data_IF_998170628232
#
_entry.id   IF_998170628232
#
_cell.length_a   1.000
_cell.length_b   1.000
_cell.length_c   1.000
_cell.angle_alpha   90.00
_cell.angle_beta   90.00
_cell.angle_gamma   90.00
#
_symmetry.space_group_name_H-M   'P 1'
#
loop_
_entity.id
_entity.type
_entity.pdbx_description
1 polymer ?
#
# COMPACT_ATOMS: atom_id res chain seq x y z
N UNK A 1 7.90 -19.14 -12.51
CA UNK A 1 6.84 -18.51 -13.46
C UNK A 1 5.84 -18.07 -12.35
N UNK A 2 5.51 -16.78 -11.82
CA UNK A 2 4.57 -16.45 -11.10
C UNK A 2 3.75 -16.52 -11.99
N UNK A 3 2.34 -17.57 -11.58
CA UNK A 3 0.81 -17.59 -11.76
C UNK A 3 0.08 -16.21 -11.94
N UNK A 4 0.12 -15.39 -12.62
CA UNK A 4 -0.55 -14.06 -12.37
C UNK A 4 -2.06 -14.22 -12.13
N UNK A 5 -2.54 -15.41 -12.29
CA UNK A 5 -4.24 -15.54 -12.12
C UNK A 5 -4.30 -15.75 -10.64
N UNK A 6 -3.47 -15.82 -9.85
CA UNK A 6 -3.47 -15.56 -8.11
C UNK A 6 -3.11 -14.42 -7.75
N UNK A 7 -2.44 -13.01 -8.51
CA UNK A 7 -1.94 -11.94 -7.60
C UNK A 7 -3.47 -11.12 -7.44
N UNK A 8 -3.38 -10.72 -6.47
CA UNK A 8 -4.30 -9.81 -5.84
C UNK A 8 -3.90 -8.27 -5.69
N UNK A 9 -4.70 -6.98 -5.42
CA UNK A 9 -4.40 -5.75 -4.96
C UNK A 9 -4.58 -5.57 -3.47
N UNK A 10 -3.80 -5.52 -2.49
CA UNK A 10 -3.96 -5.31 -1.75
C UNK A 10 -3.72 -4.22 -0.95
N UNK A 11 -4.56 -2.75 -0.62
CA UNK A 11 -4.12 -1.55 0.10
C UNK A 11 -3.51 -2.04 1.32
N UNK A 12 -2.28 -1.29 1.69
CA UNK A 12 -1.65 -1.07 2.82
C UNK A 12 -1.65 0.03 3.25
N UNK A 13 -2.04 0.69 4.77
CA UNK A 13 -1.88 2.11 5.08
C UNK A 13 -1.19 2.31 6.04
N UNK A 14 -0.03 3.38 5.95
CA UNK A 14 1.02 3.27 6.80
C UNK A 14 0.52 4.77 7.40
N UNK A 15 0.64 4.91 9.13
CA UNK A 15 0.86 6.24 9.29
C UNK A 15 2.07 6.29 9.79
N UNK A 16 2.40 7.20 9.33
CA UNK A 16 3.35 8.10 9.38
C UNK A 16 3.48 9.31 10.64
N UNK A 17 4.53 9.54 11.53
CA UNK A 17 4.71 10.61 12.26
C UNK A 17 5.55 12.12 11.64
N UNK A 18 5.21 12.84 11.52
CA UNK A 18 5.74 14.23 10.59
C UNK A 18 5.64 15.71 11.94
N UNK A 19 6.53 15.96 12.31
CA UNK A 19 6.15 17.45 13.02
C UNK A 19 6.12 18.53 12.13
N UNK A 20 6.25 18.58 11.18
CA UNK A 20 5.60 19.21 10.08
C UNK A 20 4.49 19.61 9.41
N UNK A 21 3.97 18.34 10.00
CA UNK A 21 2.36 17.89 9.41
C UNK A 21 1.40 18.58 10.54
N UNK A 22 0.18 19.77 10.23
CA UNK A 22 -0.45 20.16 11.80
C UNK A 22 -1.02 18.10 12.15
N UNK A 23 -0.69 18.29 13.35
CA UNK A 23 -1.34 16.95 13.98
C UNK A 23 -0.16 15.98 14.23
N UNK A 24 1.00 16.42 13.72
CA UNK A 24 1.77 15.65 13.64
C UNK A 24 1.77 13.61 13.34
N UNK A 25 0.87 13.92 12.57
CA UNK A 25 0.59 12.42 11.89
C UNK A 25 0.05 12.51 10.41
N UNK A 26 0.13 11.34 9.92
CA UNK A 26 -0.46 11.87 8.69
C UNK A 26 -0.69 9.71 8.09
N UNK A 27 -1.56 10.19 7.26
CA UNK A 27 -1.61 8.24 6.36
C UNK A 27 -1.08 8.27 4.82
N UNK A 28 -0.44 7.83 4.54
CA UNK A 28 -0.01 6.84 3.28
C UNK A 28 -0.90 5.93 3.18
N UNK A 29 -1.47 5.39 1.85
CA UNK A 29 -1.53 4.41 0.86
C UNK A 29 -1.04 3.79 0.15
N UNK A 30 -0.37 2.17 0.48
CA UNK A 30 0.56 1.75 -0.81
C UNK A 30 -0.85 0.67 -1.86
N UNK A 31 -0.57 0.50 -2.38
CA UNK A 31 -1.44 -0.50 -3.43
C UNK A 31 -0.28 -1.51 -4.03
N UNK A 32 -0.22 -2.74 -3.09
CA UNK A 32 0.66 -4.38 -3.35
C UNK A 32 -0.15 -4.57 -4.19
N UNK A 33 0.77 -5.40 -5.08
CA UNK A 33 0.24 -6.61 -6.16
C UNK A 33 1.06 -7.78 -5.76
N UNK A 34 0.28 -9.17 -5.19
CA UNK A 34 0.83 -10.00 -4.38
C UNK A 34 -0.12 -10.73 -4.28
N UNK A 35 0.01 -12.03 -3.39
CA UNK A 35 -0.70 -13.47 -3.35
C UNK A 35 -1.42 -12.73 -2.05
N UNK A 36 -1.19 -12.48 -0.75
CA UNK A 36 -1.75 -12.89 0.35
C UNK A 36 -1.76 -11.11 1.14
N UNK A 37 -2.22 -11.10 2.00
CA UNK A 37 -2.48 -9.84 2.58
C UNK A 37 -0.83 -9.71 3.69
N UNK A 38 -0.34 -10.65 4.38
CA UNK A 38 0.80 -10.53 5.05
C UNK A 38 1.61 -10.38 3.99
N UNK A 39 1.69 -11.18 2.61
CA UNK A 39 3.30 -10.21 1.57
C UNK A 39 2.61 -9.18 1.91
N UNK A 40 1.46 -8.44 1.23
CA UNK A 40 1.42 -6.81 0.71
C UNK A 40 2.18 -6.12 2.37
N UNK A 41 1.71 -6.59 3.74
CA UNK A 41 2.04 -5.91 4.05
C UNK A 41 4.07 -5.91 4.38
N UNK A 42 4.56 -6.68 4.82
CA UNK A 42 5.81 -7.45 4.65
C UNK A 42 6.25 -6.39 3.68
N UNK A 43 6.42 -6.27 2.12
CA UNK A 43 6.75 -5.54 1.24
C UNK A 43 6.64 -4.06 1.41
N UNK A 44 5.33 -3.59 2.08
CA UNK A 44 5.50 -2.23 2.57
C UNK A 44 6.21 -2.32 3.80
N UNK A 45 6.11 -2.68 4.61
CA UNK A 45 6.97 -2.65 6.27
C UNK A 45 8.65 -2.68 5.76
N UNK A 46 9.23 -3.34 4.42
CA UNK A 46 10.35 -3.40 4.06
C UNK A 46 10.50 -1.95 3.58
N UNK A 47 9.43 -1.06 2.94
CA UNK A 47 10.06 0.40 2.47
C UNK A 47 9.41 1.58 3.19
N UNK A 48 9.41 1.28 4.15
CA UNK A 48 9.21 2.59 5.07
C UNK A 48 10.16 2.41 6.18
N UNK A 49 10.76 3.81 6.95
CA UNK A 49 10.85 3.90 8.27
C UNK A 49 10.64 3.35 9.00
N UNK A 50 11.46 2.58 9.96
CA UNK A 50 10.58 1.91 11.66
C UNK A 50 9.66 2.59 12.43
N UNK A 51 10.14 3.79 12.37
CA UNK A 51 8.47 4.44 13.46
C UNK A 51 7.28 4.55 12.61
N UNK A 52 7.51 3.95 11.80
CA UNK A 52 6.00 4.24 10.76
C UNK A 52 5.53 3.00 10.80
N UNK A 53 3.93 3.06 11.17
CA UNK A 53 3.09 2.10 11.49
C UNK A 53 2.20 1.22 10.21
N UNK A 54 2.27 0.21 9.47
CA UNK A 54 1.70 0.03 8.56
C UNK A 54 0.71 -1.71 8.92
N UNK A 55 -0.67 -1.07 8.24
CA UNK A 55 -1.51 -2.07 8.50
C UNK A 55 -2.06 -2.22 7.26
N UNK A 56 -3.09 -3.75 6.55
CA UNK A 56 -3.26 -4.07 5.61
C UNK A 56 -4.73 -3.79 6.41
N UNK A 57 -5.52 -2.61 4.62
CA UNK A 57 -7.06 -2.37 4.85
C UNK A 57 -7.43 -3.54 4.25
N UNK A 58 -8.95 -3.42 5.19
CA UNK A 58 -10.02 -4.33 4.21
C UNK A 58 -10.58 -3.82 3.34
N UNK A 59 -9.81 -2.69 2.92
CA UNK A 59 -10.56 -1.75 1.18
C UNK A 59 -9.88 -2.37 0.16
N UNK A 60 -10.68 -3.26 -0.56
CA UNK A 60 -9.85 -3.69 -2.13
C UNK A 60 -10.20 -2.20 -2.94
N UNK A 61 -9.83 -1.80 -3.73
CA UNK A 61 -10.03 -0.55 -4.54
C UNK A 61 -10.29 -0.93 -5.57
N UNK A 62 -11.65 0.02 -6.30
CA UNK A 62 -12.15 -0.34 -6.88
C UNK A 62 -11.45 -0.56 -8.25
N UNK A 63 -11.37 -1.41 -9.58
CA UNK A 63 -10.64 -1.07 -10.46
C UNK A 63 -10.72 -0.06 -11.18
N UNK A 64 -11.77 0.81 -11.10
CA UNK A 64 -12.30 2.23 -11.40
C UNK A 64 -11.11 3.01 -11.30
N UNK A 65 -10.73 2.80 -10.06
CA UNK A 65 -9.50 3.63 -8.73
C UNK A 65 -8.46 3.01 -8.87
N UNK A 66 -8.01 2.22 -9.24
CA UNK A 66 -6.79 1.33 -9.76
C UNK A 66 -6.35 1.81 -11.24
N UNK A 67 -7.66 2.09 -12.15
CA UNK A 67 -7.05 2.52 -13.34
C UNK A 67 -6.65 3.85 -13.57
N UNK A 68 -7.72 4.85 -12.77
CA UNK A 68 -7.73 5.77 -12.50
C UNK A 68 -6.06 6.67 -12.05
N UNK A 69 -5.87 5.68 -11.21
CA UNK A 69 -4.10 6.40 -10.40
C UNK A 69 -3.25 5.64 -11.19
N UNK A 70 -3.03 5.50 -12.54
CA UNK A 70 -2.50 4.45 -13.08
C UNK A 70 -1.68 3.21 -12.32
N UNK A 71 -2.51 2.53 -11.44
CA UNK A 71 -1.59 1.62 -10.83
C UNK A 71 -1.23 0.28 -11.94
N UNK A 72 0.20 0.39 -12.18
CA UNK A 72 0.52 -0.90 -13.27
C UNK A 72 1.12 -1.86 -11.89
N UNK A 73 1.18 -3.00 -11.94
CA UNK A 73 1.64 -4.27 -11.78
C UNK A 73 3.24 -3.92 -11.44
N UNK A 74 3.65 -3.65 -9.92
CA UNK A 74 4.62 -3.27 -9.49
C UNK A 74 5.04 -2.45 -8.35
N UNK A 75 4.18 -1.03 -8.62
CA UNK A 75 3.85 -0.10 -7.53
C UNK A 75 3.09 1.35 -8.01
N UNK A 76 2.19 2.04 -7.25
CA UNK A 76 1.89 3.23 -7.21
C UNK A 76 1.81 3.91 -6.12
N UNK A 77 3.14 5.13 -5.73
CA UNK A 77 2.82 6.09 -5.20
C UNK A 77 2.43 7.42 -5.88
N UNK A 78 0.86 7.94 -5.17
CA UNK A 78 0.50 9.08 -5.50
C UNK A 78 1.11 10.07 -4.40
N UNK A 79 1.26 11.38 -4.71
CA UNK A 79 1.79 12.54 -3.39
C UNK A 79 0.75 12.95 -3.28
#
# INVERSE_FOLDING_TARGET
MIDHEKLKVYVVRVTRIDPSVAGGRFSLFYAVLTDTAENALAIVQDSIPPDDDAEVTEGALSSATVKAIGLRPGFAHLL
#
